data_IF_510921832321
#
_entry.id   IF_510921832321
#
_cell.length_a   1.000
_cell.length_b   1.000
_cell.length_c   1.000
_cell.angle_alpha   90.00
_cell.angle_beta   90.00
_cell.angle_gamma   90.00
#
_symmetry.space_group_name_H-M   'P 1'
#
loop_
_entity.id
_entity.type
_entity.pdbx_description
1 polymer ?
#
# COMPACT_ATOMS: atom_id res chain seq x y z
N UNK A 1 -14.64 -42.83 6.98
CA UNK A 1 -15.63 -41.33 6.07
C UNK A 1 -15.72 -39.92 6.74
N UNK A 2 -14.49 -38.73 6.33
CA UNK A 2 -14.54 -37.54 7.22
C UNK A 2 -15.91 -37.03 6.67
N UNK A 3 -16.70 -36.34 7.77
CA UNK A 3 -17.79 -35.49 7.52
C UNK A 3 -17.52 -33.93 7.06
N UNK A 4 -19.03 -33.59 6.33
CA UNK A 4 -18.72 -32.55 5.80
C UNK A 4 -18.71 -31.07 6.44
N UNK A 5 -17.77 -30.46 6.10
CA UNK A 5 -17.16 -29.16 6.77
C UNK A 5 -18.39 -28.18 6.98
N UNK A 6 -18.12 -27.58 8.67
CA UNK A 6 -19.26 -26.84 8.86
C UNK A 6 -19.48 -25.94 7.77
N UNK A 7 -20.45 -25.49 7.72
CA UNK A 7 -21.62 -24.39 6.83
C UNK A 7 -20.82 -23.02 8.06
N UNK A 8 -20.49 -22.29 7.50
CA UNK A 8 -20.32 -21.10 8.27
C UNK A 8 -21.80 -20.24 8.32
N UNK A 9 -22.24 -20.19 9.72
CA UNK A 9 -23.37 -19.28 9.88
C UNK A 9 -23.49 -18.40 9.21
N UNK A 10 -24.62 -18.07 8.62
CA UNK A 10 -25.19 -16.97 7.40
C UNK A 10 -25.37 -15.90 8.47
N UNK A 11 -24.47 -15.04 8.72
CA UNK A 11 -24.44 -13.82 8.84
C UNK A 11 -25.67 -12.96 8.19
N UNK A 12 -26.62 -12.13 9.49
CA UNK A 12 -27.82 -11.50 9.06
C UNK A 12 -27.22 -9.74 8.47
N UNK A 13 -27.06 -9.75 6.82
CA UNK A 13 -26.81 -8.87 6.79
C UNK A 13 -27.75 -7.90 5.82
N UNK A 14 -27.83 -7.03 6.44
CA UNK A 14 -29.22 -6.04 5.59
C UNK A 14 -29.74 -6.29 4.07
N UNK A 15 -30.67 -6.84 4.30
CA UNK A 15 -31.19 -7.49 2.53
C UNK A 15 -31.27 -6.29 2.07
N UNK A 16 -31.08 -5.89 0.80
CA UNK A 16 -30.74 -4.91 -0.03
C UNK A 16 -29.96 -4.13 -0.64
N UNK A 17 -28.57 -4.07 0.64
CA UNK A 17 -27.69 -3.35 -0.09
C UNK A 17 -26.71 -3.97 -0.92
N UNK A 18 -26.09 -2.92 -2.35
CA UNK A 18 -25.52 -3.88 -3.12
C UNK A 18 -24.20 -4.72 -2.95
N UNK A 19 -23.56 -6.18 -3.16
CA UNK A 19 -22.77 -7.06 -2.77
C UNK A 19 -21.21 -6.77 -3.84
N UNK A 20 -20.61 -6.31 -3.26
CA UNK A 20 -19.20 -5.87 -3.76
C UNK A 20 -18.17 -7.24 -3.28
N UNK A 21 -17.81 -7.91 -4.47
CA UNK A 21 -16.79 -8.93 -4.47
C UNK A 21 -15.68 -8.62 -4.41
N UNK A 22 -14.47 -8.77 -3.72
CA UNK A 22 -13.34 -7.59 -3.92
C UNK A 22 -12.34 -9.19 -4.56
N UNK A 23 -11.42 -9.34 -5.60
CA UNK A 23 -10.88 -10.19 -5.59
C UNK A 23 -9.52 -9.89 -5.65
N UNK A 24 -8.76 -10.44 -4.92
CA UNK A 24 -7.17 -10.70 -4.60
C UNK A 24 -6.80 -11.42 -5.09
N UNK A 25 -5.33 -11.77 -5.10
CA UNK A 25 -4.07 -12.90 -5.04
C UNK A 25 -3.78 -13.58 -4.12
N UNK A 26 -3.75 -12.58 -2.74
CA UNK A 26 -3.56 -13.21 -1.14
C UNK A 26 -3.98 -12.06 -0.19
N UNK A 27 -4.67 -11.91 1.03
CA UNK A 27 -4.62 -11.38 1.80
C UNK A 27 -3.90 -11.78 3.23
N UNK A 28 -2.37 -10.73 2.65
CA UNK A 28 -1.51 -10.53 3.81
C UNK A 28 -1.14 -9.34 4.07
N UNK A 29 0.11 -9.09 4.98
CA UNK A 29 0.23 -7.73 5.34
C UNK A 29 0.59 -6.78 4.11
N UNK A 30 0.44 -6.06 4.03
CA UNK A 30 0.46 -5.33 2.55
C UNK A 30 0.15 -3.67 2.41
N UNK A 31 0.13 -3.26 1.73
CA UNK A 31 -0.38 -2.06 1.15
C UNK A 31 -1.57 -1.87 0.77
N UNK A 32 -1.98 -2.39 -0.40
CA UNK A 32 -2.96 -2.98 -1.13
C UNK A 32 -3.92 -3.60 0.04
N UNK A 33 -3.63 -4.54 0.59
CA UNK A 33 -4.82 -5.27 1.75
C UNK A 33 -5.01 -4.41 2.89
N UNK A 34 -3.87 -4.11 3.17
CA UNK A 34 -4.23 -2.70 4.78
C UNK A 34 -5.70 -1.85 4.01
N UNK A 35 -4.90 -0.74 2.69
CA UNK A 35 -6.16 -0.24 1.78
C UNK A 35 -7.59 -0.94 1.48
N UNK A 36 -7.42 -2.61 1.30
CA UNK A 36 -9.21 -3.02 1.38
C UNK A 36 -9.78 -3.02 2.56
N UNK A 37 -8.73 -3.48 3.59
CA UNK A 37 -9.10 -3.96 4.65
C UNK A 37 -9.87 -2.04 5.46
N UNK A 38 -9.46 -1.35 5.12
CA UNK A 38 -9.13 -0.08 5.48
C UNK A 38 -10.72 0.63 4.98
N UNK A 39 -10.58 0.25 3.45
CA UNK A 39 -11.96 0.65 3.09
C UNK A 39 -12.93 -0.15 3.55
N UNK A 40 -12.96 -1.80 3.52
CA UNK A 40 -14.40 -2.28 3.90
C UNK A 40 -15.03 -1.69 5.35
N UNK A 41 -13.85 -2.13 6.30
CA UNK A 41 -14.06 -1.37 7.62
C UNK A 41 -14.91 0.02 7.84
N UNK A 42 -14.92 0.82 6.32
CA UNK A 42 -15.49 2.34 6.64
C UNK A 42 -16.70 2.88 5.89
N UNK A 43 -16.98 1.70 4.79
CA UNK A 43 -18.35 1.67 4.46
C UNK A 43 -19.07 1.00 5.31
N UNK A 44 -20.30 1.84 5.11
CA UNK A 44 -21.68 1.69 6.07
C UNK A 44 -22.04 0.21 5.31
N UNK A 45 -22.35 -0.83 6.50
CA UNK A 45 -23.11 -2.08 5.50
C UNK A 45 -24.15 -2.15 4.63
N UNK A 46 -25.18 -0.80 5.41
CA UNK A 46 -26.57 -0.25 4.43
C UNK A 46 -25.80 -0.05 3.15
N UNK A 47 -25.02 0.79 2.52
CA UNK A 47 -24.46 1.36 1.70
C UNK A 47 -24.38 -0.05 0.90
N UNK A 48 -22.99 -0.73 1.54
CA UNK A 48 -22.30 -2.13 0.71
C UNK A 48 -22.19 -2.88 1.83
N UNK A 49 -22.75 -4.02 0.77
CA UNK A 49 -22.37 -5.37 0.99
C UNK A 49 -20.79 -5.58 1.24
N UNK A 50 -19.96 -6.62 1.83
CA UNK A 50 -18.69 -7.14 1.45
C UNK A 50 -18.24 -8.26 0.82
N UNK A 51 -17.69 -9.40 0.13
CA UNK A 51 -16.95 -10.31 0.08
C UNK A 51 -15.32 -10.46 -0.45
N UNK A 52 -14.68 -10.98 0.42
CA UNK A 52 -13.02 -11.19 0.02
C UNK A 52 -13.05 -12.58 -0.67
N UNK A 53 -12.19 -12.53 -2.12
CA UNK A 53 -12.47 -13.57 -2.61
C UNK A 53 -10.61 -13.93 -3.09
N UNK A 54 -9.58 -14.51 -2.21
CA UNK A 54 -8.27 -14.66 -2.16
C UNK A 54 -8.32 -15.71 -3.35
N UNK A 55 -7.41 -15.59 -4.33
CA UNK A 55 -7.10 -16.19 -5.13
C UNK A 55 -6.30 -17.60 -4.51
N UNK A 56 -5.05 -17.34 -3.72
CA UNK A 56 -4.26 -18.33 -3.36
C UNK A 56 -4.56 -18.63 -1.83
N UNK A 57 -4.30 -17.42 -0.66
CA UNK A 57 -4.50 -17.96 0.79
C UNK A 57 -4.48 -16.46 1.30
N UNK A 58 -5.12 -16.61 2.76
CA UNK A 58 -5.24 -15.76 3.40
C UNK A 58 -4.97 -15.99 5.39
N UNK A 59 -3.91 -14.84 5.60
CA UNK A 59 -3.11 -14.71 6.17
C UNK A 59 -4.08 -14.38 7.70
N UNK A 60 -3.42 -14.80 9.24
CA UNK A 60 -4.37 -13.86 10.33
C UNK A 60 -4.36 -12.11 10.33
N UNK A 61 -3.89 -11.79 8.97
CA UNK A 61 -4.28 -10.55 8.75
C UNK A 61 -5.83 -10.09 8.65
N UNK A 62 -6.52 -11.34 8.18
CA UNK A 62 -7.71 -11.05 7.92
C UNK A 62 -8.66 -10.72 9.33
N UNK A 63 -7.98 -10.42 10.74
CA UNK A 63 -8.55 -10.34 11.74
C UNK A 63 -9.01 -9.13 11.98
N UNK A 64 -7.90 -8.32 11.17
CA UNK A 64 -8.16 -6.74 10.81
C UNK A 64 -9.49 -6.67 10.60
N UNK A 65 -10.52 -7.10 9.75
CA UNK A 65 -11.27 -6.87 9.61
C UNK A 65 -12.31 -6.99 10.56
N UNK A 66 -13.22 -5.48 10.78
CA UNK A 66 -14.05 -5.61 12.14
C UNK A 66 -15.59 -5.95 11.89
N UNK A 67 -16.03 -6.02 10.81
CA UNK A 67 -16.81 -6.25 10.42
C UNK A 67 -17.70 -7.69 9.97
N UNK A 68 -18.61 -8.38 10.73
CA UNK A 68 -18.11 -9.76 11.40
C UNK A 68 -19.23 -10.43 9.52
N UNK A 69 -19.70 -9.41 9.11
CA UNK A 69 -20.29 -9.72 8.07
C UNK A 69 -19.82 -9.90 7.01
N UNK A 70 -18.33 -10.08 6.58
CA UNK A 70 -17.89 -9.95 5.70
C UNK A 70 -17.17 -11.55 5.71
N UNK A 71 -17.41 -12.16 4.36
CA UNK A 71 -17.25 -13.71 4.53
C UNK A 71 -15.24 -13.11 3.78
N UNK A 72 -14.91 -14.59 4.11
CA UNK A 72 -13.51 -14.58 3.15
C UNK A 72 -12.89 -15.62 2.51
N UNK A 73 -13.05 -16.08 1.42
CA UNK A 73 -12.71 -17.15 1.01
C UNK A 73 -11.76 -17.65 -0.06
N UNK A 74 -11.03 -18.91 0.25
CA UNK A 74 -9.57 -18.53 -0.45
C UNK A 74 -9.67 -20.15 -1.56
N UNK A 75 -9.02 -19.73 -2.62
CA UNK A 75 -9.67 -20.61 -4.20
C UNK A 75 -8.21 -21.65 -3.99
N UNK A 76 -7.20 -21.09 -3.02
CA UNK A 76 -6.07 -22.09 -3.26
C UNK A 76 -5.45 -22.05 -4.53
N UNK A 77 -5.11 -21.16 -5.46
CA UNK A 77 -4.61 -21.21 -6.62
C UNK A 77 -2.93 -21.81 -6.38
N UNK A 78 -2.66 -22.47 -7.63
CA UNK A 78 -1.30 -23.23 -7.62
C UNK A 78 -0.17 -22.05 -8.07
N UNK A 79 0.76 -22.29 -8.50
CA UNK A 79 1.42 -20.90 -9.08
C UNK A 79 1.29 -21.62 -10.61
N UNK A 80 1.22 -20.45 -11.18
CA UNK A 80 1.12 -20.20 -12.73
C UNK A 80 -0.06 -19.59 -12.87
N UNK A 81 -0.37 -20.11 -14.22
CA UNK A 81 -2.05 -20.21 -14.79
C UNK A 81 -2.59 -21.59 -14.03
N UNK A 82 -3.87 -21.60 -13.94
CA UNK A 82 -4.74 -22.11 -13.60
C UNK A 82 -6.44 -22.03 -13.68
N UNK A 83 -6.70 -22.61 -15.11
CA UNK A 83 -8.10 -22.98 -15.44
C UNK A 83 -9.35 -22.83 -14.24
N UNK A 84 -8.62 -23.85 -13.60
CA UNK A 84 -9.31 -24.78 -12.14
C UNK A 84 -9.71 -23.71 -11.77
N UNK A 85 -8.79 -22.89 -11.20
CA UNK A 85 -8.87 -21.30 -10.02
C UNK A 85 -9.92 -21.07 -10.83
N UNK A 86 -9.89 -20.38 -11.92
CA UNK A 86 -10.65 -19.60 -12.73
C UNK A 86 -12.03 -20.06 -12.66
N UNK A 87 -12.48 -21.15 -12.63
CA UNK A 87 -13.79 -22.03 -12.81
C UNK A 87 -14.19 -22.37 -11.64
N UNK A 88 -13.59 -22.63 -10.65
CA UNK A 88 -13.61 -22.01 -8.78
C UNK A 88 -14.39 -20.90 -9.22
N UNK A 89 -13.42 -19.86 -8.91
CA UNK A 89 -13.94 -18.36 -9.23
C UNK A 89 -15.68 -18.31 -9.76
N UNK A 90 -15.72 -18.06 -11.18
CA UNK A 90 -17.02 -18.73 -11.94
C UNK A 90 -18.09 -19.26 -11.11
N UNK A 91 -17.62 -19.93 -10.67
CA UNK A 91 -18.82 -20.64 -9.66
C UNK A 91 -19.35 -20.33 -8.27
N UNK A 92 -18.40 -19.82 -7.47
CA UNK A 92 -18.56 -18.82 -6.27
C UNK A 92 -19.18 -17.69 -6.89
N UNK A 93 -19.04 -16.82 -7.76
CA UNK A 93 -20.01 -16.31 -8.10
C UNK A 93 -20.99 -16.19 -8.67
N UNK A 94 -21.03 -17.27 -9.22
CA UNK A 94 -22.65 -17.71 -9.56
C UNK A 94 -23.63 -17.73 -8.21
N UNK A 95 -23.17 -18.36 -7.39
CA UNK A 95 -23.40 -18.57 -6.10
C UNK A 95 -23.81 -17.62 -5.16
N UNK A 96 -22.43 -16.34 -5.13
CA UNK A 96 -22.66 -15.74 -4.40
C UNK A 96 -23.38 -14.54 -4.88
N UNK A 97 -23.61 -14.08 -6.55
CA UNK A 97 -24.01 -13.05 -7.45
C UNK A 97 -23.96 -11.65 -6.78
N UNK A 98 -22.75 -11.26 -6.79
CA UNK A 98 -22.23 -9.87 -6.66
C UNK A 98 -22.93 -9.06 -8.00
N UNK A 99 -22.94 -7.90 -7.29
CA UNK A 99 -23.58 -6.70 -7.93
C UNK A 99 -22.52 -5.65 -8.49
N UNK A 100 -21.27 -5.86 -7.71
CA UNK A 100 -19.86 -5.65 -8.14
C UNK A 100 -18.43 -6.55 -8.45
N UNK A 101 -18.01 -7.07 -9.12
CA UNK A 101 -16.63 -7.46 -8.93
C UNK A 101 -15.60 -6.62 -9.02
N UNK A 102 -14.32 -6.31 -7.91
CA UNK A 102 -13.15 -5.34 -7.90
C UNK A 102 -12.23 -6.52 -7.68
N UNK A 103 -11.50 -6.60 -9.02
CA UNK A 103 -10.09 -6.92 -8.71
C UNK A 103 -9.19 -6.41 -9.09
N UNK A 104 -8.14 -6.56 -8.34
CA UNK A 104 -6.80 -5.58 -7.99
C UNK A 104 -5.50 -6.17 -8.29
N UNK A 105 -4.91 -5.43 -8.87
CA UNK A 105 -3.38 -5.51 -9.37
C UNK A 105 -3.46 -7.02 -10.28
N UNK A 106 -2.65 -6.76 -11.02
CA UNK A 106 -2.28 -8.34 -12.24
C UNK A 106 -2.58 -9.51 -11.80
N UNK A 107 -2.46 -9.95 -10.47
CA UNK A 107 -2.43 -11.56 -10.48
C UNK A 107 -3.89 -11.66 -9.61
N UNK A 108 -4.78 -10.47 -10.03
CA UNK A 108 -6.03 -11.14 -10.02
C UNK A 108 -7.29 -10.15 -11.27
N UNK A 109 -6.46 -9.47 -11.97
CA UNK A 109 -6.92 -9.14 -13.08
C UNK A 109 -7.36 -9.98 -14.43
N UNK A 110 -7.03 -11.51 -14.48
CA UNK A 110 -8.32 -12.44 -14.77
C UNK A 110 -9.50 -13.00 -14.42
N UNK A 111 -9.56 -12.82 -13.14
CA UNK A 111 -10.61 -12.91 -12.43
C UNK A 111 -11.84 -12.20 -13.26
N UNK A 112 -11.40 -10.88 -13.81
CA UNK A 112 -12.71 -10.48 -14.51
C UNK A 112 -13.50 -11.15 -15.91
N UNK A 113 -12.76 -11.91 -16.55
CA UNK A 113 -13.28 -13.23 -17.15
C UNK A 113 -14.31 -14.55 -16.80
N UNK A 114 -14.09 -14.81 -16.02
CA UNK A 114 -15.29 -15.91 -14.88
C UNK A 114 -16.57 -14.57 -14.35
N UNK A 115 -15.92 -13.71 -13.80
CA UNK A 115 -17.13 -12.64 -13.48
C UNK A 115 -17.84 -11.95 -14.77
N UNK A 116 -17.29 -11.70 -15.94
CA UNK A 116 -18.35 -11.82 -17.03
C UNK A 116 -19.19 -12.98 -17.63
N UNK A 117 -18.73 -13.83 -17.63
CA UNK A 117 -19.25 -15.34 -17.66
C UNK A 117 -20.32 -15.47 -16.71
N UNK A 118 -20.11 -14.96 -15.22
CA UNK A 118 -21.33 -15.33 -14.24
C UNK A 118 -21.99 -14.16 -14.24
N UNK A 119 -22.17 -13.23 -15.24
CA UNK A 119 -23.20 -12.30 -15.59
C UNK A 119 -23.23 -11.18 -14.38
N UNK A 120 -22.06 -11.05 -14.05
CA UNK A 120 -22.05 -9.96 -12.93
C UNK A 120 -22.16 -8.59 -13.60
N UNK A 121 -22.99 -7.81 -13.07
CA UNK A 121 -23.30 -6.21 -13.82
C UNK A 121 -22.01 -5.28 -13.83
N UNK A 122 -21.51 -4.77 -12.81
CA UNK A 122 -20.08 -3.77 -12.94
C UNK A 122 -19.12 -4.98 -12.45
N UNK A 123 -17.97 -4.61 -13.47
CA UNK A 123 -16.24 -5.50 -12.96
C UNK A 123 -15.52 -4.05 -13.54
N UNK A 124 -14.83 -3.90 -11.95
CA UNK A 124 -13.75 -3.07 -12.03
C UNK A 124 -12.13 -3.80 -12.13
N UNK A 125 -11.15 -2.81 -11.92
CA UNK A 125 -9.99 -3.88 -11.66
C UNK A 125 -9.56 -2.10 -11.06
N UNK A 126 -8.95 -2.52 -10.03
CA UNK A 126 -8.05 -1.52 -9.44
C UNK A 126 -6.19 -1.52 -9.95
N UNK A 127 -5.39 -0.74 -10.12
CA UNK A 127 -4.28 -0.83 -10.33
C UNK A 127 -3.41 -0.13 -9.52
N UNK A 128 -2.76 -0.66 -8.21
CA UNK A 128 -1.99 -0.15 -6.84
C UNK A 128 -0.55 -0.29 -6.93
N UNK A 129 0.12 -0.29 -7.93
CA UNK A 129 1.83 -0.54 -8.18
C UNK A 129 1.89 -1.36 -9.26
N UNK A 130 3.23 -1.02 -9.53
CA UNK A 130 3.87 -2.12 -10.10
C UNK A 130 4.83 -3.36 -9.73
N UNK A 131 4.99 -4.25 -10.50
CA UNK A 131 5.96 -5.21 -9.95
C UNK A 131 7.15 -5.27 -10.27
N UNK A 132 8.68 -5.72 -9.49
CA UNK A 132 9.55 -5.40 -9.98
C UNK A 132 10.14 -5.34 -11.15
N UNK A 133 10.01 -6.41 -12.15
CA UNK A 133 9.87 -6.75 -13.53
C UNK A 133 9.29 -5.86 -14.33
N UNK A 134 8.59 -5.09 -14.00
CA UNK A 134 7.98 -3.55 -14.78
C UNK A 134 8.15 -2.58 -13.68
N UNK A 135 9.29 -1.74 -13.31
CA UNK A 135 9.63 -0.86 -13.07
C UNK A 135 8.88 0.23 -13.10
N UNK A 136 9.15 0.48 -14.64
CA UNK A 136 8.94 1.29 -15.55
C UNK A 136 7.52 1.20 -16.50
N UNK A 137 6.90 0.46 -16.33
CA UNK A 137 5.44 0.15 -17.14
C UNK A 137 5.88 -0.37 -18.60
N UNK A 138 7.34 -0.84 -18.70
CA UNK A 138 7.73 -0.73 -20.28
C UNK A 138 7.44 -2.31 -20.62
N UNK A 139 7.16 -3.48 -19.83
CA UNK A 139 6.88 -5.13 -19.74
C UNK A 139 6.20 -5.20 -20.89
N UNK A 140 6.29 -5.23 -21.91
CA UNK A 140 5.57 -5.51 -23.41
C UNK A 140 4.01 -6.73 -22.62
N UNK A 141 4.60 -7.54 -22.09
CA UNK A 141 3.95 -8.97 -21.58
C UNK A 141 2.78 -8.30 -21.17
N UNK A 142 3.50 -7.90 -20.06
CA UNK A 142 2.56 -7.48 -19.05
C UNK A 142 1.45 -6.25 -19.36
N UNK A 143 1.93 -5.53 -20.81
CA UNK A 143 0.79 -4.50 -21.30
C UNK A 143 0.12 -5.16 -22.06
N UNK A 144 0.41 -6.46 -22.84
CA UNK A 144 -0.62 -7.55 -23.60
C UNK A 144 -1.55 -8.27 -22.65
N UNK A 145 -1.17 -8.87 -21.33
CA UNK A 145 -1.74 -9.08 -20.63
C UNK A 145 -3.00 -8.20 -20.28
N UNK A 146 -2.71 -6.94 -19.82
CA UNK A 146 -3.84 -5.85 -19.64
C UNK A 146 -5.10 -5.67 -20.49
N UNK A 147 -4.25 -5.43 -22.01
CA UNK A 147 -4.87 -5.25 -23.60
C UNK A 147 -5.78 -6.33 -23.45
N UNK A 148 -5.46 -7.82 -23.10
CA UNK A 148 -6.38 -8.69 -23.36
C UNK A 148 -7.47 -9.00 -22.82
N UNK A 149 -7.49 -8.56 -21.47
CA UNK A 149 -8.63 -8.36 -20.64
C UNK A 149 -9.10 -7.44 -20.25
N UNK A 150 -8.59 -6.51 -21.10
CA UNK A 150 -9.37 -4.90 -21.16
C UNK A 150 -10.82 -4.80 -21.54
N UNK A 151 -11.18 -5.60 -22.28
CA UNK A 151 -12.72 -6.17 -22.78
C UNK A 151 -13.83 -6.27 -21.52
N UNK A 152 -13.37 -7.36 -20.20
CA UNK A 152 -14.06 -7.47 -19.59
C UNK A 152 -13.82 -7.20 -18.47
N UNK A 153 -13.06 -5.60 -18.39
CA UNK A 153 -13.09 -4.49 -17.60
C UNK A 153 -14.38 -3.42 -17.85
N UNK A 154 -14.89 -3.29 -16.89
CA UNK A 154 -15.91 -1.84 -17.42
C UNK A 154 -15.20 -0.84 -16.60
N UNK A 155 -14.62 -0.37 -15.73
CA UNK A 155 -13.77 0.71 -15.04
C UNK A 155 -12.69 0.00 -14.68
N UNK A 156 -11.48 1.43 -14.56
CA UNK A 156 -10.62 1.22 -13.75
C UNK A 156 -10.47 2.23 -12.60
N UNK A 157 -9.67 1.67 -11.11
CA UNK A 157 -9.26 2.55 -10.76
C UNK A 157 -7.91 2.67 -9.93
N UNK A 158 -6.98 3.50 -10.66
CA UNK A 158 -5.46 3.67 -10.24
C UNK A 158 -5.30 4.51 -8.88
N UNK A 159 -4.50 3.89 -8.49
CA UNK A 159 -4.07 4.64 -6.96
C UNK A 159 -3.02 5.89 -7.26
N UNK A 160 -2.78 6.37 -8.63
CA UNK A 160 -1.91 7.62 -8.87
C UNK A 160 -2.52 7.96 -10.18
N UNK A 161 -1.31 9.30 -10.44
CA UNK A 161 -1.74 9.81 -11.83
C UNK A 161 -0.68 9.06 -12.56
N UNK A 162 0.60 8.94 -12.25
CA UNK A 162 1.08 7.83 -12.70
C UNK A 162 0.39 6.58 -13.14
N UNK A 163 -0.20 6.12 -12.39
CA UNK A 163 -0.74 4.85 -13.16
C UNK A 163 -2.25 4.74 -13.76
N UNK A 164 -2.77 6.05 -13.87
CA UNK A 164 -3.81 6.22 -14.56
C UNK A 164 -3.32 6.65 -15.55
N UNK A 165 -2.25 7.44 -16.13
CA UNK A 165 -1.62 7.97 -17.44
C UNK A 165 -1.08 6.50 -17.73
N UNK A 166 -0.31 5.28 -17.21
CA UNK A 166 -0.08 3.91 -17.13
C UNK A 166 -1.18 3.61 -17.98
N UNK A 167 -2.46 3.10 -17.71
CA UNK A 167 -3.54 2.37 -18.09
C UNK A 167 -4.24 3.34 -19.73
N UNK A 168 -3.74 4.92 -19.39
CA UNK A 168 -4.58 4.94 -20.85
C UNK A 168 -3.21 5.53 -21.83
N UNK A 169 -2.01 5.59 -21.87
CA UNK A 169 -1.29 5.81 -22.84
C UNK A 169 -0.97 4.27 -23.17
N UNK A 170 -0.13 2.88 -22.04
CA UNK A 170 0.22 2.01 -22.87
C UNK A 170 -0.96 0.69 -22.77
N UNK A 171 -1.98 0.65 -22.14
CA UNK A 171 -2.79 -0.10 -22.36
C UNK A 171 -4.34 0.06 -23.02
N UNK A 172 -4.14 1.08 -22.98
CA UNK A 172 -5.11 2.19 -24.26
C UNK A 172 -6.63 2.23 -23.72
N UNK A 173 -6.74 2.20 -22.27
CA UNK A 173 -7.90 2.54 -21.36
C UNK A 173 -8.50 4.65 -22.16
N UNK A 174 -9.52 3.88 -22.09
CA UNK A 174 -10.33 4.98 -22.56
C UNK A 174 -10.68 6.11 -20.93
N UNK A 175 -9.85 7.60 -21.06
CA UNK A 175 -10.10 8.66 -19.60
C UNK A 175 -11.45 8.31 -19.11
N UNK A 176 -12.54 7.97 -19.95
CA UNK A 176 -13.88 8.20 -19.29
C UNK A 176 -13.92 6.92 -18.49
N UNK A 177 -13.41 5.31 -18.54
CA UNK A 177 -13.25 4.62 -17.89
C UNK A 177 -12.25 4.29 -16.73
N UNK A 178 -11.51 5.34 -16.51
CA UNK A 178 -10.57 5.13 -15.17
C UNK A 178 -10.83 6.46 -14.45
N UNK A 179 -10.82 5.78 -13.03
CA UNK A 179 -10.83 7.18 -11.62
C UNK A 179 -9.73 6.70 -11.41
N UNK A 180 -9.26 8.10 -10.81
CA UNK A 180 -7.97 8.43 -10.15
C UNK A 180 -8.23 8.44 -8.85
N UNK A 181 -8.15 7.41 -7.69
CA UNK A 181 -8.13 7.46 -6.02
C UNK A 181 -6.84 7.61 -5.48
N UNK A 182 -6.50 8.25 -4.86
CA UNK A 182 -5.34 8.20 -3.75
C UNK A 182 -5.66 7.46 -2.81
N UNK A 183 -4.67 6.85 -2.15
CA UNK A 183 -4.98 5.58 -0.76
C UNK A 183 -4.86 6.46 0.50
N UNK A 184 -5.59 6.82 1.36
CA UNK A 184 -6.10 7.58 2.43
C UNK A 184 -5.24 7.05 3.92
N UNK A 185 -5.18 7.74 4.62
CA UNK A 185 -4.29 7.41 6.01
C UNK A 185 -5.19 7.89 6.94
N UNK A 186 -5.38 7.34 7.93
CA UNK A 186 -6.05 7.23 9.32
C UNK A 186 -4.65 8.32 10.41
N UNK A 187 -5.55 9.56 9.77
CA UNK A 187 -4.94 10.72 10.91
C UNK A 187 -5.16 10.69 12.33
N UNK A 188 -6.24 9.99 12.62
CA UNK A 188 -6.21 9.20 14.37
C UNK A 188 -5.26 8.65 14.57
N UNK A 189 -5.18 7.58 13.86
CA UNK A 189 -3.64 6.75 14.29
C UNK A 189 -2.24 6.82 13.93
N UNK A 190 -2.25 8.10 12.84
CA UNK A 190 -0.82 8.08 12.78
C UNK A 190 -0.95 9.74 13.59
N UNK A 191 -0.71 10.50 14.40
CA UNK A 191 -0.66 11.72 14.64
C UNK A 191 1.09 11.98 15.22
N UNK A 192 1.17 13.14 14.96
CA UNK A 192 2.32 13.84 15.61
C UNK A 192 3.30 13.58 17.15
N UNK A 193 4.00 13.57 17.27
CA UNK A 193 4.62 13.26 19.33
C UNK A 193 3.81 14.33 20.15
N UNK A 194 3.56 14.21 20.58
CA UNK A 194 3.03 15.37 21.91
C UNK A 194 4.21 15.98 21.92
N UNK A 195 4.18 17.00 23.33
CA UNK A 195 5.69 18.05 23.37
C UNK A 195 7.03 17.10 23.34
N UNK A 196 7.11 15.63 23.13
CA UNK A 196 8.47 14.92 23.39
C UNK A 196 8.27 14.06 22.71
N UNK A 197 9.34 13.82 21.73
CA UNK A 197 9.63 12.21 21.06
C UNK A 197 9.24 11.53 22.07
N UNK A 198 8.94 10.33 21.24
CA UNK A 198 8.80 8.85 21.47
C UNK A 198 9.72 8.42 21.84
N UNK A 199 9.91 7.53 22.84
CA UNK A 199 11.40 6.92 22.59
C UNK A 199 11.22 5.75 21.71
N UNK A 200 12.32 5.28 21.05
CA UNK A 200 12.01 3.89 20.39
C UNK A 200 12.00 2.44 21.58
N UNK A 201 11.41 1.64 20.97
CA UNK A 201 11.29 0.77 21.90
C UNK A 201 11.91 -0.09 21.71
N UNK A 202 13.23 -0.02 21.79
CA UNK A 202 14.60 -0.66 22.26
C UNK A 202 15.16 0.06 23.27
N UNK A 203 15.46 -0.82 24.30
CA UNK A 203 15.76 -0.02 25.62
C UNK A 203 17.33 -0.15 25.57
N UNK A 204 18.02 1.59 25.79
CA UNK A 204 19.41 2.10 25.54
C UNK A 204 19.50 2.17 23.65
N UNK A 205 18.92 1.81 23.26
CA UNK A 205 19.02 2.37 21.97
C UNK A 205 19.31 3.71 21.07
N UNK A 206 18.29 4.58 21.72
CA UNK A 206 18.91 5.98 21.17
C UNK A 206 17.79 6.81 22.57
N UNK A 207 18.52 7.96 22.89
CA UNK A 207 18.31 8.64 24.00
C UNK A 207 18.00 9.96 22.90
N UNK A 208 17.61 10.66 24.11
CA UNK A 208 16.67 12.26 23.78
C UNK A 208 17.30 13.02 22.84
N UNK A 209 18.95 13.33 22.87
CA UNK A 209 19.86 13.90 21.96
C UNK A 209 19.71 13.05 20.32
N UNK A 210 19.37 11.67 20.20
CA UNK A 210 19.59 11.00 18.90
C UNK A 210 19.08 11.31 18.14
N UNK A 211 19.59 11.48 16.63
CA UNK A 211 18.78 11.79 15.54
C UNK A 211 17.84 10.30 14.93
N UNK A 212 16.97 9.82 14.70
CA UNK A 212 16.50 8.84 14.62
C UNK A 212 15.97 8.72 13.10
N UNK A 213 16.89 7.95 12.10
CA UNK A 213 16.16 7.75 10.77
C UNK A 213 15.62 6.84 10.68
N UNK A 214 14.24 6.94 9.95
CA UNK A 214 13.49 5.73 10.07
C UNK A 214 12.52 5.37 8.51
N UNK A 215 12.95 3.58 8.74
CA UNK A 215 11.69 3.51 7.46
C UNK A 215 10.82 2.36 8.01
N UNK A 216 9.84 1.78 7.20
CA UNK A 216 8.69 0.98 7.40
C UNK A 216 8.52 0.50 6.09
N UNK A 217 8.38 -0.64 6.00
CA UNK A 217 7.95 -2.24 4.92
C UNK A 217 8.54 -3.09 4.43
N UNK A 218 8.00 -4.25 4.12
CA UNK A 218 8.79 -5.28 3.43
C UNK A 218 10.03 -5.49 3.06
N UNK A 219 11.23 -5.59 3.57
CA UNK A 219 12.61 -5.87 3.24
C UNK A 219 12.35 -6.65 1.88
N UNK A 220 12.06 -6.13 0.70
CA UNK A 220 12.14 -6.89 -0.97
C UNK A 220 12.76 -5.87 -1.49
N UNK A 221 13.51 -6.39 -2.79
CA UNK A 221 14.17 -5.85 -3.49
C UNK A 221 13.54 -4.46 -3.92
N UNK A 222 12.25 -4.74 -3.97
CA UNK A 222 11.33 -3.75 -4.39
C UNK A 222 11.18 -2.35 -3.81
N UNK A 223 11.28 -2.82 -1.93
CA UNK A 223 11.84 -1.33 -1.64
C UNK A 223 13.28 -1.15 -1.16
N UNK A 224 14.36 -1.63 -1.79
CA UNK A 224 15.50 -0.93 -1.32
C UNK A 224 16.37 -0.63 -0.32
N UNK A 225 15.94 -1.31 0.87
CA UNK A 225 16.78 -0.94 2.11
C UNK A 225 18.30 -1.10 2.11
N UNK A 226 18.70 -1.86 1.30
CA UNK A 226 20.06 -2.07 0.90
C UNK A 226 20.76 -0.64 0.23
N UNK A 227 19.89 0.54 -0.72
CA UNK A 227 20.17 1.68 -0.94
C UNK A 227 20.32 2.43 0.34
N UNK A 228 19.28 2.33 1.40
CA UNK A 228 19.43 3.26 2.87
C UNK A 228 20.41 2.80 3.69
N UNK A 229 20.37 1.57 3.86
CA UNK A 229 21.96 0.96 4.53
C UNK A 229 23.20 1.85 4.20
N UNK A 230 23.26 2.15 2.82
CA UNK A 230 24.62 2.26 2.17
C UNK A 230 24.46 3.20 2.36
N UNK A 231 23.60 4.44 2.32
CA UNK A 231 23.42 5.69 2.33
C UNK A 231 23.91 6.24 4.21
N UNK A 232 23.28 5.17 5.11
CA UNK A 232 23.26 5.71 6.37
C UNK A 232 25.06 5.34 7.04
N UNK A 233 25.69 4.36 6.23
CA UNK A 233 26.69 4.45 5.84
C UNK A 233 27.43 5.06 5.96
N UNK A 234 27.47 5.79 4.86
CA UNK A 234 27.94 7.49 4.04
C UNK A 234 27.90 8.24 4.91
N UNK A 235 26.63 8.49 5.73
CA UNK A 235 26.31 9.60 6.36
C UNK A 235 27.46 9.56 7.77
N UNK A 236 27.41 8.13 8.34
CA UNK A 236 27.69 7.99 9.73
C UNK A 236 30.04 8.62 9.40
N UNK A 237 29.82 7.60 8.05
CA UNK A 237 31.18 8.04 8.11
C UNK A 237 31.19 9.78 7.45
N UNK A 238 30.92 10.36 7.09
CA UNK A 238 31.03 11.94 6.57
C UNK A 238 30.52 12.97 7.43
N UNK A 239 29.96 12.53 9.09
CA UNK A 239 30.02 13.13 10.00
C UNK A 239 30.57 13.05 11.34
N UNK A 240 31.48 14.29 11.95
CA UNK A 240 32.17 13.68 12.80
C UNK A 240 31.81 13.42 13.72
N UNK A 241 31.75 12.12 14.78
CA UNK A 241 31.08 11.66 15.94
C UNK A 241 29.76 11.61 15.77
N UNK A 242 29.51 11.48 14.69
CA UNK A 242 27.79 10.84 14.09
C UNK A 242 27.54 9.49 15.00
N UNK A 243 28.48 8.76 15.60
CA UNK A 243 28.18 7.77 16.25
C UNK A 243 27.99 7.74 17.36
N UNK A 244 28.42 8.65 18.05
CA UNK A 244 27.31 9.27 18.66
C UNK A 244 25.98 10.07 19.15
N UNK A 245 25.16 10.02 18.27
CA UNK A 245 23.68 10.20 17.73
C UNK A 245 22.85 9.99 16.64
N UNK A 246 23.17 9.37 15.80
CA UNK A 246 22.68 9.26 14.89
C UNK A 246 22.21 7.16 15.13
N UNK A 247 20.69 7.02 14.69
CA UNK A 247 19.97 5.86 14.87
C UNK A 247 19.42 5.56 13.56
N UNK A 248 19.59 4.41 12.97
CA UNK A 248 18.48 4.05 12.30
C UNK A 248 17.47 3.19 12.60
N UNK A 249 16.91 3.11 12.06
CA UNK A 249 14.92 1.72 12.63
C UNK A 249 14.94 1.80 10.99
N UNK A 250 14.81 -0.07 10.66
CA UNK A 250 14.06 0.03 9.94
C UNK A 250 13.22 -1.35 10.49
N UNK A 251 11.86 -1.09 9.96
CA UNK A 251 10.60 -1.63 10.52
C UNK A 251 10.37 -2.79 9.51
N UNK A 252 10.16 -4.03 9.96
CA UNK A 252 9.57 -4.71 8.65
C UNK A 252 10.62 -6.16 8.43
N UNK A 253 10.25 -7.54 7.53
CA UNK A 253 10.92 -8.24 7.20
C UNK A 253 10.71 -8.70 6.14
N UNK A 254 11.37 -9.87 5.54
CA UNK A 254 11.94 -9.95 4.29
C UNK A 254 13.53 -10.80 3.92
N UNK A 255 13.42 -11.28 2.74
CA UNK A 255 14.62 -11.54 2.41
C UNK A 255 15.74 -10.75 2.20
N UNK A 256 15.92 -9.37 2.25
CA UNK A 256 16.86 -8.21 2.46
C UNK A 256 17.02 -8.07 4.06
N UNK A 257 16.86 -8.39 4.55
CA UNK A 257 16.70 -7.89 6.40
C UNK A 257 18.15 -8.36 6.61
N UNK A 258 18.67 -10.13 6.12
CA UNK A 258 19.68 -9.82 6.76
C UNK A 258 20.94 -9.66 5.90
N UNK A 259 20.70 -9.56 4.79
CA UNK A 259 21.62 -8.60 3.64
C UNK A 259 22.06 -7.22 4.48
N UNK A 260 20.81 -6.52 4.50
CA UNK A 260 21.12 -5.00 5.40
C UNK A 260 22.19 -5.48 6.68
N UNK A 261 21.67 -6.67 7.32
CA UNK A 261 22.29 -6.53 8.92
C UNK A 261 24.06 -6.73 8.32
N UNK A 262 24.17 -7.55 7.54
CA UNK A 262 25.38 -8.27 7.06
C UNK A 262 25.88 -6.70 6.53
N UNK A 263 25.63 -6.09 5.36
CA UNK A 263 26.25 -4.46 5.33
C UNK A 263 26.64 -3.52 6.38
N UNK A 264 25.62 -3.80 7.08
CA UNK A 264 25.73 -2.50 7.96
C UNK A 264 26.78 -3.11 9.18
N UNK A 265 26.95 -4.47 9.34
CA UNK A 265 28.39 -5.14 10.04
C UNK A 265 29.66 -5.01 9.87
N UNK A 266 29.54 -5.16 8.04
CA UNK A 266 30.93 -4.89 7.88
C UNK A 266 31.33 -3.64 7.40
N UNK A 267 30.68 -2.61 7.98
CA UNK A 267 30.88 -1.42 7.65
C UNK A 267 31.13 -0.72 8.81
N UNK A 268 30.98 -1.35 10.28
CA UNK A 268 31.29 -1.32 11.34
C UNK A 268 30.06 -0.22 12.50
N UNK A 269 28.65 -0.41 11.83
CA UNK A 269 27.58 0.58 12.45
C UNK A 269 26.67 -0.42 12.95
N UNK A 270 26.51 -1.50 12.44
CA UNK A 270 25.11 -2.08 13.12
C UNK A 270 24.54 -2.10 14.48
N UNK A 271 25.57 -1.74 15.57
CA UNK A 271 25.13 -1.16 16.84
C UNK A 271 24.34 -0.06 16.72
N UNK A 272 24.43 0.96 16.02
CA UNK A 272 23.74 2.20 15.42
C UNK A 272 22.28 1.87 14.90
N UNK A 273 22.15 0.89 14.72
CA UNK A 273 21.11 0.52 13.62
C UNK A 273 20.04 -0.85 14.32
N UNK A 274 18.71 -0.50 14.44
CA UNK A 274 17.91 -1.78 14.94
C UNK A 274 17.00 -1.89 13.99
N UNK A 275 17.04 -3.11 13.36
CA UNK A 275 16.04 -3.89 12.76
C UNK A 275 15.37 -4.72 13.60
N UNK A 276 14.29 -4.46 14.42
CA UNK A 276 13.37 -5.60 15.04
C UNK A 276 12.70 -6.71 14.11
N UNK A 277 12.70 -6.34 12.60
CA UNK A 277 11.96 -7.28 12.06
C UNK A 277 10.18 -6.82 11.92
N UNK A 278 8.99 -7.60 11.74
CA UNK A 278 7.97 -7.25 11.88
C UNK A 278 7.13 -6.77 13.16
N UNK A 279 6.48 -5.63 12.86
CA UNK A 279 5.82 -5.12 14.28
C UNK A 279 4.60 -4.30 14.49
N UNK A 280 3.89 -4.61 15.09
CA UNK A 280 2.48 -4.26 15.43
C UNK A 280 1.95 -2.59 15.80
N UNK A 281 2.88 -1.65 15.97
CA UNK A 281 3.12 -1.04 17.20
C UNK A 281 4.11 0.14 16.31
N UNK A 282 4.08 0.19 14.85
CA UNK A 282 3.96 1.11 13.68
C UNK A 282 4.30 2.63 14.16
N UNK A 283 3.03 2.57 14.42
CA UNK A 283 2.32 4.46 14.88
C UNK A 283 3.44 5.13 16.00
N UNK A 284 3.64 4.02 16.66
CA UNK A 284 3.97 4.68 18.38
C UNK A 284 5.57 4.65 17.97
N UNK A 285 6.28 3.79 16.74
CA UNK A 285 7.22 3.87 16.68
C UNK A 285 7.49 5.07 15.62
N UNK A 286 6.88 5.45 14.91
CA UNK A 286 6.65 6.20 13.65
C UNK A 286 7.22 8.05 14.38
N UNK A 287 6.15 7.84 16.03
CA UNK A 287 6.79 9.06 16.51
C UNK A 287 7.78 9.31 16.95
N UNK A 288 9.02 8.23 17.29
CA UNK A 288 10.04 8.18 17.59
C UNK A 288 11.03 8.69 16.44
N UNK A 289 10.00 8.76 15.05
CA UNK A 289 12.03 9.36 14.05
C UNK A 289 11.63 10.97 13.95
N UNK A 290 13.05 11.58 13.51
CA UNK A 290 13.14 12.89 13.14
C UNK A 290 12.98 12.46 11.98
N UNK A 291 13.25 11.62 10.79
CA UNK A 291 13.12 11.68 9.36
C UNK A 291 12.62 10.45 9.18
N UNK A 292 11.59 10.88 7.76
CA UNK A 292 11.24 9.42 7.72
C UNK A 292 11.89 8.70 6.43
N UNK A 293 12.55 7.83 5.60
CA UNK A 293 13.25 7.62 4.60
C UNK A 293 12.10 6.50 3.66
N UNK A 294 12.30 6.45 2.51
CA UNK A 294 11.68 5.25 1.61
C UNK A 294 12.51 5.10 0.69
N UNK A 295 13.74 4.30 0.70
CA UNK A 295 14.44 3.99 -0.67
C UNK A 295 14.14 3.36 -1.90
N UNK A 296 12.56 3.22 -2.07
CA UNK A 296 12.01 1.84 -3.27
C UNK A 296 12.32 2.23 -4.49
N UNK A 297 12.77 1.30 -5.07
CA UNK A 297 12.65 1.09 -6.34
C UNK A 297 11.09 1.78 -7.54
N UNK A 298 9.82 1.55 -7.27
CA UNK A 298 8.95 1.37 -7.45
C UNK A 298 7.86 1.54 -6.48
N UNK A 299 6.88 2.46 -6.65
CA UNK A 299 5.87 2.76 -5.39
C UNK A 299 4.06 3.27 -6.93
N UNK A 300 3.03 2.68 -5.96
CA UNK A 300 1.83 3.18 -6.76
C UNK A 300 2.00 3.82 -5.95
N UNK A 301 1.38 4.56 -4.99
CA UNK A 301 0.95 5.30 -4.32
C UNK A 301 1.60 4.44 -2.55
N UNK A 302 2.56 5.35 -1.67
CA UNK A 302 3.02 4.73 -0.48
C UNK A 302 2.35 4.94 0.79
N UNK A 303 1.88 3.61 1.19
CA UNK A 303 1.17 4.17 2.33
C UNK A 303 1.57 4.72 3.81
N UNK A 304 3.25 4.33 3.34
CA UNK A 304 4.28 4.18 4.78
C UNK A 304 4.37 5.75 4.45
N UNK A 305 4.60 6.57 3.25
CA UNK A 305 4.67 8.39 2.89
C UNK A 305 3.39 8.71 3.82
N UNK A 306 2.49 8.17 3.80
CA UNK A 306 1.12 9.01 4.10
C UNK A 306 1.26 8.93 5.55
N UNK A 307 1.40 7.58 6.33
CA UNK A 307 1.61 7.52 7.73
C UNK A 307 2.44 8.45 8.51
N UNK A 308 3.71 8.40 7.57
CA UNK A 308 4.87 9.43 7.88
C UNK A 308 4.37 10.80 8.10
N UNK A 309 3.67 10.97 7.49
CA UNK A 309 3.34 12.73 6.53
C UNK A 309 2.24 13.12 7.92
N UNK A 310 1.33 12.23 7.92
CA UNK A 310 0.15 12.23 9.50
C UNK A 310 0.68 12.04 10.56
N UNK A 311 1.92 11.65 10.71
CA UNK A 311 2.59 11.50 12.11
C UNK A 311 3.66 13.09 12.04
N UNK A 312 3.47 13.86 11.25
CA UNK A 312 4.38 15.04 11.24
C UNK A 312 5.87 15.12 11.04
N UNK A 313 5.85 14.10 10.16
CA UNK A 313 7.40 13.57 10.03
C UNK A 313 7.80 14.61 8.77
N UNK A 314 9.09 14.68 8.76
CA UNK A 314 9.50 15.20 7.10
C UNK A 314 9.75 13.79 6.43
N UNK A 315 9.90 13.72 4.53
CA UNK A 315 9.86 12.64 3.84
C UNK A 315 11.10 12.97 3.01
N UNK A 316 11.93 12.07 3.31
CA UNK A 316 12.92 11.69 2.12
C UNK A 316 12.82 10.44 1.46
N UNK A 317 12.22 10.61 0.19
CA UNK A 317 11.87 9.59 -0.82
C UNK A 317 12.43 9.51 -2.14
N UNK A 318 12.65 8.21 -2.63
CA UNK A 318 12.70 8.23 -4.62
C UNK A 318 11.78 8.27 -5.09
N UNK A 319 11.85 9.63 -6.17
CA UNK A 319 11.34 9.99 -7.18
C UNK A 319 10.92 9.12 -7.82
N UNK A 320 10.18 8.03 -7.71
CA UNK A 320 9.43 6.48 -8.14
C UNK A 320 8.02 6.88 -8.56
N UNK A 321 7.35 6.32 -9.26
CA UNK A 321 5.91 6.56 -9.51
C UNK A 321 4.76 7.29 -8.64
N UNK A 322 4.14 6.97 -8.00
CA UNK A 322 3.21 8.47 -7.07
C UNK A 322 4.04 8.84 -6.00
N UNK A 323 5.33 8.55 -5.57
CA UNK A 323 6.01 9.10 -4.57
C UNK A 323 6.08 10.71 -4.91
N UNK A 324 6.47 11.51 -5.92
CA UNK A 324 6.24 13.20 -6.38
C UNK A 324 5.06 13.32 -6.37
N UNK A 325 3.85 12.72 -6.09
CA UNK A 325 2.75 13.11 -6.33
C UNK A 325 1.89 13.70 -4.66
N UNK A 326 2.86 12.50 -4.00
CA UNK A 326 2.62 12.85 -1.89
C UNK A 326 3.16 13.93 -1.67
N UNK A 327 4.84 14.13 -2.58
CA UNK A 327 5.92 14.97 -1.45
C UNK A 327 6.29 16.37 -2.29
N UNK A 328 5.67 17.39 -1.89
CA UNK A 328 6.26 18.53 -2.62
C UNK A 328 7.54 18.87 -2.45
N UNK A 329 8.73 18.92 -3.15
CA UNK A 329 10.13 18.68 -2.72
C UNK A 329 10.14 20.63 -2.47
N UNK A 330 11.05 20.44 -0.99
CA UNK A 330 11.33 21.80 -0.25
C UNK A 330 10.09 22.19 0.88
N UNK A 331 8.83 21.73 0.46
CA UNK A 331 8.26 21.83 1.47
C UNK A 331 7.29 20.67 2.27
N UNK A 332 7.78 19.61 1.89
CA UNK A 332 6.49 18.62 2.54
C UNK A 332 7.61 17.17 2.97
N UNK A 333 9.11 17.44 2.04
CA UNK A 333 9.91 16.86 2.13
C UNK A 333 11.51 16.99 1.04
N UNK A 334 11.92 15.78 0.71
CA UNK A 334 13.02 15.73 -0.46
C UNK A 334 12.60 14.65 -1.04
N UNK A 335 12.81 14.86 -2.41
CA UNK A 335 12.98 13.73 -3.96
C UNK A 335 14.35 13.65 -3.97
N UNK A 336 14.66 12.25 -4.14
CA UNK A 336 15.98 11.76 -4.46
C UNK A 336 16.02 10.73 -5.88
N UNK A 337 16.97 10.85 -6.90
CA UNK A 337 16.64 9.23 -7.90
C UNK A 337 17.11 7.78 -6.73
N UNK A 338 16.13 7.15 -7.64
CA UNK A 338 16.53 5.69 -7.16
C UNK A 338 17.75 5.14 -7.11
N UNK A 339 18.11 4.54 -6.26
CA UNK A 339 19.61 3.47 -6.53
C UNK A 339 21.01 4.57 -6.17
N UNK A 340 20.13 5.70 -5.60
CA UNK A 340 21.81 6.49 -5.24
C UNK A 340 21.71 6.94 -3.55
N UNK A 341 22.73 5.88 -3.70
CA UNK A 341 23.07 5.87 -1.55
C UNK A 341 23.60 7.50 -1.66
N UNK A 342 24.26 7.86 -2.46
CA UNK A 342 25.25 9.18 -2.33
C UNK A 342 24.06 10.08 -2.74
N UNK A 343 23.09 10.44 -3.17
CA UNK A 343 22.20 12.03 -3.47
C UNK A 343 21.40 11.55 -2.15
N UNK A 344 20.96 10.03 -1.53
CA UNK A 344 20.30 9.92 -0.28
C UNK A 344 20.82 10.14 1.23
N UNK A 345 21.90 10.06 0.86
CA UNK A 345 23.20 10.26 2.17
C UNK A 345 23.32 11.66 2.12
N UNK A 346 23.82 12.50 1.46
CA UNK A 346 23.58 14.05 0.72
C UNK A 346 22.03 14.94 1.39
N UNK A 347 21.05 14.04 0.70
CA UNK A 347 19.77 14.76 1.41
C UNK A 347 19.61 14.46 2.83
N UNK A 348 19.84 13.72 3.43
CA UNK A 348 19.63 12.99 4.87
C UNK A 348 20.50 13.64 5.83
N UNK A 349 22.09 14.02 5.17
CA UNK A 349 22.49 15.19 5.86
C UNK A 349 21.76 16.48 5.94
N UNK A 350 21.33 17.12 5.19
CA UNK A 350 20.98 18.06 5.32
C UNK A 350 19.44 18.55 6.74
N UNK A 351 19.03 17.30 6.43
CA UNK A 351 18.07 17.17 8.06
C UNK A 351 18.49 17.00 9.25
N UNK A 352 19.57 16.20 9.40
CA UNK A 352 20.32 16.01 10.53
C UNK A 352 21.21 17.22 10.74
N UNK A 353 21.58 18.06 9.99
CA UNK A 353 22.28 19.44 10.23
C UNK A 353 21.26 20.76 10.64
N UNK A 354 20.00 20.49 10.02
CA UNK A 354 18.81 21.27 10.44
C UNK A 354 17.47 20.98 11.15
N UNK A 355 17.94 20.87 12.59
CA UNK A 355 15.94 20.97 13.58
C UNK A 355 14.79 21.68 12.35
N UNK A 356 15.27 22.72 12.18
CA UNK A 356 14.60 23.77 11.41
C UNK A 356 13.62 23.52 10.60
N UNK A 357 14.26 22.93 9.48
CA UNK A 357 14.00 21.94 8.23
C UNK A 357 13.17 20.67 8.84
N UNK A 358 13.84 20.14 9.59
CA UNK A 358 12.66 18.49 10.15
C UNK A 358 11.58 19.42 10.76
N UNK A 359 11.28 20.69 11.36
CA UNK A 359 10.14 21.05 11.75
C UNK A 359 9.25 21.68 10.98
N UNK A 360 9.82 22.02 9.49
CA UNK A 360 9.07 23.06 8.63
C UNK A 360 8.20 21.98 7.85
N UNK A 361 8.97 21.44 7.62
CA UNK A 361 8.25 20.11 6.83
C UNK A 361 7.95 18.95 6.99
N UNK A 362 8.08 18.57 8.08
CA UNK A 362 7.28 18.04 8.89
C UNK A 362 5.65 18.43 9.43
N UNK A 363 5.20 19.61 9.50
CA UNK A 363 4.53 20.04 9.88
C UNK A 363 3.53 20.61 8.15
N UNK A 364 4.21 20.94 7.35
CA UNK A 364 3.46 20.92 6.13
C UNK A 364 3.05 19.86 5.57
N UNK A 365 3.95 18.71 5.85
CA UNK A 365 3.26 17.27 5.49
C UNK A 365 1.84 16.76 6.50
N UNK A 366 2.02 16.73 7.50
CA UNK A 366 0.81 17.10 8.05
C UNK A 366 -0.10 17.59 7.80
N UNK A 367 -0.26 18.98 7.59
CA UNK A 367 -1.09 19.42 7.19
C UNK A 367 -1.41 19.03 5.46
N UNK A 368 -0.45 18.91 4.67
CA UNK A 368 -1.06 18.46 3.05
C UNK A 368 -1.97 16.90 3.39
N UNK A 369 -1.37 16.08 4.38
CA UNK A 369 -1.84 15.05 4.64
C UNK A 369 -3.51 14.95 5.21
N UNK A 370 -3.91 15.77 6.00
CA UNK A 370 -5.35 15.87 6.32
C UNK A 370 -6.06 16.83 5.21
N UNK A 371 -5.38 17.67 4.37
CA UNK A 371 -6.12 18.39 3.31
C UNK A 371 -6.49 17.31 2.22
N UNK A 372 -6.05 16.83 1.68
CA UNK A 372 -5.74 15.79 0.91
C UNK A 372 -5.98 13.76 0.51
N UNK A 373 -5.22 13.62 2.06
CA UNK A 373 -5.26 12.19 1.75
C UNK A 373 -5.76 11.59 2.91
N UNK A 374 -7.35 11.96 3.18
CA UNK A 374 -8.03 11.61 4.44
C UNK A 374 -8.79 10.25 4.43
N UNK A 375 -8.83 9.73 4.96
CA UNK A 375 -9.34 8.53 4.74
C UNK A 375 -10.69 8.57 4.23
N UNK A 376 -11.76 9.17 4.88
CA UNK A 376 -12.91 9.63 4.75
C UNK A 376 -13.31 9.82 3.03
N UNK A 377 -11.96 10.69 2.78
CA UNK A 377 -12.17 11.11 1.38
C UNK A 377 -12.24 10.03 0.30
N UNK A 378 -10.78 9.17 0.48
CA UNK A 378 -10.91 7.85 0.05
C UNK A 378 -12.40 7.17 -0.48
N UNK A 379 -12.39 6.94 0.75
CA UNK A 379 -13.90 5.75 0.94
C UNK A 379 -15.07 6.22 0.12
N UNK A 380 -15.55 7.68 0.29
CA UNK A 380 -16.69 8.63 -0.43
C UNK A 380 -16.52 8.49 -2.08
N UNK A 381 -15.10 8.61 -2.71
CA UNK A 381 -14.94 8.58 -4.23
C UNK A 381 -15.08 7.13 -4.42
N UNK A 382 -14.76 5.59 -3.68
CA UNK A 382 -15.18 4.04 -4.55
C UNK A 382 -15.93 4.39 -4.56
N UNK A 383 -17.14 4.58 -2.82
CA UNK A 383 -18.73 4.62 -2.69
C UNK A 383 -18.95 5.46 -3.93
N UNK A 384 -18.73 6.68 -4.37
CA UNK A 384 -19.23 7.46 -5.56
C UNK A 384 -19.08 6.74 -6.86
N UNK A 385 -17.89 5.72 -7.18
CA UNK A 385 -17.50 5.25 -8.52
C UNK A 385 -18.16 4.20 -8.65
N UNK A 386 -19.00 3.20 -7.70
CA UNK A 386 -19.76 2.35 -6.99
C UNK A 386 -21.01 2.83 -7.80
N UNK A 387 -21.87 3.48 -6.70
CA UNK A 387 -23.19 4.01 -7.06
C UNK A 387 -23.00 4.80 -8.53
N UNK A 388 -22.54 5.34 -9.42
CA UNK A 388 -22.66 5.72 -10.40
C UNK A 388 -22.33 4.57 -11.39
N UNK A 389 -21.74 3.78 -11.07
CA UNK A 389 -21.51 2.44 -12.20
C UNK A 389 -22.91 1.73 -12.12
N UNK A 390 -23.21 1.19 -10.86
CA UNK A 390 -24.14 0.37 -10.92
C UNK A 390 -25.60 1.49 -11.59
N UNK A 391 -26.04 3.01 -11.18
CA UNK A 391 -27.11 3.64 -11.86
C UNK A 391 -26.74 3.53 -13.22
N UNK A 392 -25.61 3.19 -13.79
CA UNK A 392 -25.83 3.21 -15.44
C UNK A 392 -26.28 1.91 -15.73
N UNK A 393 -26.13 0.42 -15.11
CA UNK A 393 -26.50 -0.02 -15.37
C UNK A 393 -28.16 -0.59 -15.18
N UNK A 394 -28.08 -0.26 -14.32
CA UNK A 394 -29.82 -0.35 -13.70
C UNK A 394 -30.87 0.69 -15.05
N UNK A 395 -30.34 1.74 -15.72
CA UNK A 395 -31.08 2.49 -16.57
C UNK A 395 -30.71 1.83 -17.81
N UNK A 396 -29.85 0.69 -18.50
CA UNK A 396 -29.70 0.03 -19.13
C UNK A 396 -30.96 -1.39 -19.38
N UNK A 397 -31.49 -1.62 -18.02
CA UNK A 397 -32.28 -2.61 -18.18
C UNK A 397 -33.75 -1.80 -18.40
N UNK A 398 -33.90 -0.85 -18.66
CA UNK A 398 -35.53 -0.05 -18.38
C UNK A 398 -35.54 0.47 -20.18
N UNK A 399 -34.50 0.06 -20.59
CA UNK A 399 -34.74 0.49 -22.32
C UNK A 399 -34.96 -1.19 -22.84
#
# INVERSE_FOLDING_TARGET
MPGPPSEPAAAVGTQGAPLVAHVIYRLDVGGLENGLVNLINRIPAERFRHAIICLTESSAFRQRIQRGDVPVFTLKKPSGNSPVTLYKLWRLLMQLRPDIVHTRNLGALEGNLPAALAGVPVRIHGEHGRDIDDLDGRNTRRQIMRRLFKPFVDHYIAVSRDLESYLQQKVGVLPSRVAQIYNGVDSERFHPAGERREEVPCTGFAGTGDFVIGTVGRMQDVKDQLTLARAFVRLVQGIPRAEQRLRLVMIGDGPLREKVRVLLANAGVEQFAWLPGERNDVPRIMRSFDLFVLPSLAEGISNTILEAMASGLPVLATAVGGNPELIEPGVTGTLVPRDDAESMARAMRAYVESAELCRRQGSEARRTVERRFGMQAMVNAYMAVYDRLLARKSGRVRM
#
